data_IF_903459375451
#
_entry.id   IF_903459375451
#
_cell.length_a   1.000
_cell.length_b   1.000
_cell.length_c   1.000
_cell.angle_alpha   90.00
_cell.angle_beta   90.00
_cell.angle_gamma   90.00
#
_symmetry.space_group_name_H-M   'P 1'
#
loop_
_entity.id
_entity.type
_entity.pdbx_description
1 polymer ?
#
# COMPACT_ATOMS: atom_id res chain seq x y z
N UNK A 1 -31.08 -31.25 27.43
CA UNK A 1 -30.38 -30.31 27.57
C UNK A 1 -29.97 -29.58 26.05
N UNK A 2 -30.88 -28.96 25.38
CA UNK A 2 -30.38 -29.13 24.30
C UNK A 2 -31.25 -27.63 23.74
N UNK A 3 -31.94 -27.12 24.47
CA UNK A 3 -32.29 -25.37 24.25
C UNK A 3 -31.26 -24.58 24.84
N UNK A 4 -30.78 -24.68 25.77
CA UNK A 4 -29.45 -23.83 26.48
C UNK A 4 -28.52 -23.58 25.05
N UNK A 5 -27.88 -24.15 24.49
CA UNK A 5 -26.76 -24.31 23.45
C UNK A 5 -27.21 -23.53 21.75
N UNK A 6 -28.94 -23.64 21.96
CA UNK A 6 -29.44 -22.97 20.68
C UNK A 6 -29.36 -21.13 21.05
N UNK A 7 -29.65 -21.15 22.16
CA UNK A 7 -29.42 -19.50 22.66
C UNK A 7 -28.09 -19.21 22.42
N UNK A 8 -27.20 -20.06 22.77
CA UNK A 8 -25.51 -19.77 22.80
C UNK A 8 -25.20 -19.15 21.92
N UNK A 9 -25.68 -20.32 20.75
CA UNK A 9 -25.20 -19.69 19.61
C UNK A 9 -26.21 -18.40 18.77
N UNK A 10 -26.93 -18.71 19.13
CA UNK A 10 -27.90 -16.88 18.67
C UNK A 10 -27.00 -15.82 19.21
N UNK A 11 -26.93 -15.82 20.54
CA UNK A 11 -26.17 -15.07 21.23
C UNK A 11 -24.83 -14.65 20.43
N UNK A 12 -23.95 -15.48 20.69
CA UNK A 12 -22.75 -15.30 19.75
C UNK A 12 -22.55 -15.13 18.23
N UNK A 13 -24.01 -15.28 17.10
CA UNK A 13 -24.24 -14.88 16.22
C UNK A 13 -24.35 -13.55 16.32
N UNK A 14 -25.28 -12.98 17.25
CA UNK A 14 -25.74 -11.68 17.45
C UNK A 14 -24.47 -10.81 17.85
N UNK A 15 -23.55 -11.31 19.00
CA UNK A 15 -22.55 -10.65 18.97
C UNK A 15 -21.39 -9.88 18.36
N UNK A 16 -21.07 -11.00 17.56
CA UNK A 16 -19.61 -11.19 16.78
C UNK A 16 -20.41 -10.69 15.12
N UNK A 17 -21.67 -10.60 14.74
CA UNK A 17 -22.20 -10.44 13.49
C UNK A 17 -21.89 -9.00 12.97
N UNK A 18 -21.62 -7.83 13.70
CA UNK A 18 -21.22 -6.53 13.17
C UNK A 18 -19.90 -6.00 13.06
N UNK A 19 -19.02 -6.88 13.47
CA UNK A 19 -17.53 -6.44 13.14
C UNK A 19 -16.36 -7.31 12.22
N UNK A 20 -17.58 -8.33 11.27
CA UNK A 20 -16.72 -8.45 10.08
C UNK A 20 -18.00 -8.27 8.53
N UNK A 21 -17.05 -7.62 8.06
CA UNK A 21 -18.39 -7.44 6.74
C UNK A 21 -17.32 -8.49 5.81
N UNK A 22 -16.81 -9.52 5.95
CA UNK A 22 -16.35 -10.25 5.13
C UNK A 22 -17.22 -10.35 3.82
N UNK A 23 -16.70 -9.36 3.06
CA UNK A 23 -17.05 -9.51 1.66
C UNK A 23 -17.10 -11.21 0.91
N UNK A 24 -18.56 -11.00 0.14
CA UNK A 24 -18.62 -12.59 0.05
C UNK A 24 -17.91 -13.36 -0.81
N UNK A 25 -17.45 -14.27 -0.15
CA UNK A 25 -16.24 -14.80 -0.52
C UNK A 25 -17.02 -16.72 -1.20
N UNK A 26 -18.64 -16.15 -1.11
CA UNK A 26 -19.02 -17.43 -1.46
C UNK A 26 -19.35 -17.44 -3.03
N UNK A 27 -18.55 -17.81 -3.47
CA UNK A 27 -18.81 -19.34 -4.63
C UNK A 27 -20.00 -19.47 -4.44
N UNK A 28 -21.34 -19.32 -5.35
CA UNK A 28 -22.71 -19.47 -5.34
C UNK A 28 -22.72 -20.58 -4.84
N UNK A 29 -23.01 -20.15 -3.50
CA UNK A 29 -24.32 -20.90 -2.91
C UNK A 29 -25.59 -20.78 -3.15
N UNK A 30 -25.89 -21.58 -4.10
CA UNK A 30 -27.28 -21.34 -4.83
C UNK A 30 -28.61 -21.32 -3.54
N UNK A 31 -29.31 -20.96 -3.55
CA UNK A 31 -29.83 -19.89 -2.21
C UNK A 31 -30.33 -21.46 -1.76
N UNK A 32 -29.92 -22.46 -0.40
CA UNK A 32 -30.32 -23.20 -0.40
C UNK A 32 -31.70 -23.60 0.31
N UNK A 33 -32.54 -22.74 0.07
CA UNK A 33 -33.61 -22.99 1.16
C UNK A 33 -34.41 -24.21 -0.10
N UNK A 34 -34.21 -24.45 -0.97
CA UNK A 34 -34.64 -25.31 -2.07
C UNK A 34 -33.70 -26.29 -3.05
N UNK A 35 -33.92 -27.61 -3.22
CA UNK A 35 -32.86 -28.23 -4.01
C UNK A 35 -33.23 -27.95 -5.25
N UNK A 36 -31.98 -27.38 -5.76
CA UNK A 36 -31.78 -27.07 -7.51
C UNK A 36 -31.33 -27.64 -8.52
N UNK A 37 -32.08 -28.01 -9.38
CA UNK A 37 -31.63 -28.92 -10.44
C UNK A 37 -29.88 -27.65 -11.55
N UNK A 38 -29.08 -28.59 -11.30
CA UNK A 38 -27.85 -27.62 -11.85
C UNK A 38 -27.79 -27.42 -13.12
N UNK A 39 -28.99 -27.57 -13.77
CA UNK A 39 -29.10 -27.68 -15.39
C UNK A 39 -29.98 -26.20 -15.43
N UNK A 40 -30.49 -25.39 -14.55
CA UNK A 40 -31.36 -24.64 -14.44
C UNK A 40 -30.83 -23.18 -14.74
N UNK A 41 -31.17 -22.34 -15.85
CA UNK A 41 -30.90 -21.00 -16.51
C UNK A 41 -30.44 -20.23 -15.04
N UNK A 42 -31.17 -19.97 -14.14
CA UNK A 42 -30.22 -19.36 -12.62
C UNK A 42 -29.10 -19.67 -12.26
N UNK A 43 -28.88 -21.00 -12.45
CA UNK A 43 -28.06 -21.62 -11.83
C UNK A 43 -26.57 -21.18 -12.82
N UNK A 44 -26.41 -21.37 -14.36
CA UNK A 44 -25.90 -20.96 -15.45
C UNK A 44 -25.55 -19.32 -15.36
N UNK A 45 -26.52 -18.89 -15.46
CA UNK A 45 -26.21 -17.13 -15.46
C UNK A 45 -25.32 -16.82 -14.29
N UNK A 46 -25.79 -16.99 -13.31
CA UNK A 46 -25.23 -16.81 -11.75
C UNK A 46 -23.63 -17.67 -11.92
N UNK A 47 -23.19 -18.61 -12.35
CA UNK A 47 -22.00 -19.07 -12.50
C UNK A 47 -21.21 -18.62 -13.73
N UNK A 48 -21.94 -17.92 -14.52
CA UNK A 48 -21.24 -16.49 -15.61
C UNK A 48 -21.21 -15.60 -14.96
N UNK A 49 -21.95 -14.81 -14.34
CA UNK A 49 -21.63 -13.79 -13.54
C UNK A 49 -20.71 -13.57 -12.48
N UNK A 50 -20.78 -15.03 -11.41
CA UNK A 50 -19.29 -15.06 -10.91
C UNK A 50 -17.90 -14.95 -12.18
N UNK A 51 -18.14 -15.70 -12.82
CA UNK A 51 -16.59 -16.08 -13.63
C UNK A 51 -16.33 -14.31 -13.75
N UNK A 52 -17.37 -13.85 -14.66
CA UNK A 52 -16.95 -12.15 -14.72
C UNK A 52 -15.96 -11.96 -13.71
N UNK A 53 -17.08 -11.73 -12.99
CA UNK A 53 -16.46 -10.99 -11.07
C UNK A 53 -14.92 -11.40 -10.93
N UNK A 54 -14.37 -12.91 -10.88
CA UNK A 54 -13.76 -13.56 -10.69
C UNK A 54 -12.46 -12.74 -11.81
N UNK A 55 -12.95 -12.75 -12.88
CA UNK A 55 -11.82 -12.17 -14.07
C UNK A 55 -11.68 -11.17 -13.80
N UNK A 56 -12.32 -9.89 -13.64
CA UNK A 56 -12.79 -8.24 -13.35
C UNK A 56 -11.48 -8.22 -12.04
N UNK A 57 -12.50 -8.85 -10.57
CA UNK A 57 -11.07 -8.86 -9.81
C UNK A 57 -9.39 -9.17 -9.60
N UNK A 58 -9.33 -10.50 -10.88
CA UNK A 58 -7.80 -10.72 -10.88
C UNK A 58 -7.74 -9.49 -12.03
N UNK A 59 -7.68 -8.80 -12.91
CA UNK A 59 -7.63 -8.31 -13.87
C UNK A 59 -7.27 -6.55 -12.88
N UNK A 60 -8.05 -6.59 -11.90
CA UNK A 60 -8.01 -5.39 -11.19
C UNK A 60 -6.73 -5.53 -10.07
N UNK A 61 -6.75 -6.81 -9.80
CA UNK A 61 -5.30 -7.10 -8.99
C UNK A 61 -3.77 -7.28 -9.54
N UNK A 62 -3.49 -7.16 -10.93
CA UNK A 62 -2.59 -7.33 -11.78
C UNK A 62 -2.24 -5.83 -11.96
N UNK A 63 -3.55 -5.21 -12.09
CA UNK A 63 -3.47 -3.76 -12.86
C UNK A 63 -2.62 -2.87 -11.28
N UNK A 64 -2.98 -3.17 -9.96
CA UNK A 64 -2.64 -2.71 -8.55
C UNK A 64 -1.41 -3.36 -8.40
N UNK A 65 -1.16 -4.04 -8.51
CA UNK A 65 0.32 -4.61 -8.45
C UNK A 65 1.20 -4.11 -9.29
N UNK A 66 1.09 -3.64 -11.07
CA UNK A 66 1.95 -2.98 -11.69
C UNK A 66 2.39 -1.28 -11.16
N UNK A 67 0.59 -1.01 -10.69
CA UNK A 67 0.95 0.35 -10.38
C UNK A 67 1.78 0.24 -9.00
N UNK A 68 1.85 -0.26 -7.98
CA UNK A 68 2.75 -0.45 -6.89
C UNK A 68 4.22 -0.97 -7.67
N UNK A 69 4.48 -1.53 -8.10
CA UNK A 69 5.60 -1.76 -8.68
C UNK A 69 6.36 -0.50 -9.45
N UNK A 70 5.31 -0.12 -10.14
CA UNK A 70 6.11 1.08 -11.05
C UNK A 70 6.26 2.34 -9.99
N UNK A 71 5.70 2.43 -8.98
CA UNK A 71 5.71 3.41 -7.87
C UNK A 71 6.56 3.04 -6.80
N UNK A 72 7.17 1.75 -6.42
CA UNK A 72 7.97 1.47 -5.88
C UNK A 72 9.15 2.02 -6.53
N UNK A 73 9.88 1.48 -8.15
CA UNK A 73 10.60 1.84 -8.71
C UNK A 73 11.12 3.35 -9.24
N UNK A 74 9.80 4.23 -9.22
CA UNK A 74 9.75 5.64 -8.99
C UNK A 74 10.60 6.04 -7.94
N UNK A 75 10.01 5.54 -6.56
CA UNK A 75 10.56 5.85 -5.58
C UNK A 75 12.03 5.56 -5.17
N UNK A 76 12.26 4.52 -5.25
CA UNK A 76 13.92 4.06 -5.37
C UNK A 76 14.70 4.73 -6.36
N UNK A 77 14.38 5.77 -7.39
CA UNK A 77 15.16 6.40 -8.40
C UNK A 77 15.29 7.82 -7.78
N UNK A 78 14.09 8.28 -6.91
CA UNK A 78 14.14 9.45 -6.25
C UNK A 78 15.35 9.06 -5.42
N UNK A 79 15.41 7.80 -4.36
CA UNK A 79 16.00 7.82 -3.00
C UNK A 79 17.44 7.41 -3.57
N UNK A 80 17.47 7.41 -4.94
CA UNK A 80 19.23 6.89 -4.84
C UNK A 80 19.84 8.69 -5.53
N UNK A 81 18.98 9.29 -6.29
CA UNK A 81 19.28 10.46 -6.34
C UNK A 81 19.08 11.57 -5.34
N UNK A 82 18.64 11.60 -3.92
CA UNK A 82 18.25 11.91 -3.18
C UNK A 82 19.70 11.47 -2.21
N UNK A 83 20.73 10.50 -2.52
CA UNK A 83 21.48 9.67 -1.33
C UNK A 83 22.61 10.98 -1.96
N UNK A 84 22.53 10.89 -3.45
CA UNK A 84 23.63 11.55 -4.12
C UNK A 84 23.82 13.23 -4.40
N UNK A 85 22.74 13.98 -3.95
CA UNK A 85 22.59 14.79 -3.46
C UNK A 85 23.05 15.19 -1.95
N UNK A 86 22.73 14.73 -1.31
CA UNK A 86 23.55 14.40 0.42
C UNK A 86 24.83 14.27 0.66
N UNK A 87 25.39 13.60 -0.38
CA UNK A 87 26.83 13.17 -0.71
C UNK A 87 27.67 14.31 -1.26
N UNK A 88 26.82 14.66 -2.04
CA UNK A 88 27.64 16.27 -2.97
C UNK A 88 27.77 17.33 -1.95
N UNK A 89 25.96 18.01 -1.41
CA UNK A 89 25.75 18.32 -0.46
C UNK A 89 26.90 18.71 0.74
N UNK A 90 27.13 17.38 1.15
CA UNK A 90 28.38 17.41 2.16
C UNK A 90 29.73 17.06 2.21
N UNK A 91 30.13 17.44 1.04
CA UNK A 91 31.25 17.53 0.10
C UNK A 91 31.48 18.82 -0.17
N UNK A 92 30.31 20.01 -0.41
CA UNK A 92 30.21 21.25 -0.45
C UNK A 92 30.92 21.97 0.67
N UNK A 93 29.80 21.46 1.34
CA UNK A 93 29.71 21.81 3.11
C UNK A 93 31.20 21.48 3.70
N UNK A 94 31.86 20.49 3.39
CA UNK A 94 33.28 20.16 3.62
C UNK A 94 34.43 21.15 3.09
N UNK A 95 34.56 21.27 2.16
CA UNK A 95 34.98 22.30 1.04
C UNK A 95 34.61 23.67 1.47
N UNK A 96 33.95 23.73 1.76
CA UNK A 96 33.78 25.45 2.11
C UNK A 96 33.87 25.73 3.16
N UNK A 97 34.18 24.73 4.07
CA UNK A 97 34.91 25.23 5.54
C UNK A 97 36.22 24.59 5.56
N UNK A 98 36.72 24.12 4.84
CA UNK A 98 38.03 23.98 4.03
C UNK A 98 38.56 25.40 3.83
N UNK A 99 37.71 26.09 2.48
CA UNK A 99 38.12 27.16 2.21
C UNK A 99 38.23 28.63 3.30
N UNK A 100 36.88 28.26 4.21
CA UNK A 100 36.66 29.39 5.49
C UNK A 100 37.98 29.22 6.33
N UNK A 101 38.49 28.48 6.59
CA UNK A 101 39.50 28.02 7.53
C UNK A 101 41.33 28.54 6.96
N UNK A 102 41.13 28.58 6.01
CA UNK A 102 41.71 29.04 4.84
C UNK A 102 42.60 30.86 4.93
N UNK A 103 41.11 30.89 4.51
CA UNK A 103 40.65 32.77 4.46
C UNK A 103 41.16 32.54 6.00
N UNK A 104 40.22 32.36 6.73
CA UNK A 104 40.76 33.07 8.21
C UNK A 104 42.82 32.63 8.75
N UNK A 105 43.44 31.88 8.44
CA UNK A 105 44.50 32.08 8.78
C UNK A 105 45.39 32.72 7.64
N UNK A 106 44.63 33.25 6.80
CA UNK A 106 45.34 34.28 6.18
C UNK A 106 44.84 35.69 6.45
N UNK A 107 44.28 35.78 7.75
CA UNK A 107 43.59 37.00 8.06
C UNK A 107 42.41 38.04 8.02
N UNK A 108 41.56 36.92 7.25
CA UNK A 108 40.42 38.03 6.07
C UNK A 108 39.38 38.07 7.58
N UNK A 109 38.71 38.86 7.63
CA UNK A 109 37.57 39.17 8.32
C UNK A 109 36.53 37.93 7.94
N UNK A 110 35.55 38.21 9.49
CA UNK A 110 34.57 37.34 9.34
C UNK A 110 33.67 37.58 8.20
N UNK A 111 33.42 38.86 8.35
CA UNK A 111 32.46 39.88 7.25
C UNK A 111 32.48 39.08 5.52
N UNK A 112 33.47 38.92 5.46
CA UNK A 112 34.06 38.82 3.94
C UNK A 112 34.26 37.19 3.70
N UNK A 113 34.14 36.46 4.87
CA UNK A 113 33.93 34.89 4.52
C UNK A 113 32.96 34.25 3.27
N UNK A 114 33.15 33.25 2.38
CA UNK A 114 32.25 33.01 1.50
C UNK A 114 30.59 32.37 2.30
N UNK A 115 29.76 32.97 1.79
CA UNK A 115 28.32 32.43 2.91
C UNK A 115 28.11 30.63 2.45
N UNK A 116 27.62 30.36 3.45
CA UNK A 116 27.39 28.56 3.57
C UNK A 116 26.76 27.91 2.45
N UNK A 117 26.88 27.24 2.06
CA UNK A 117 25.90 26.07 1.00
C UNK A 117 24.48 25.97 1.66
N UNK A 118 23.61 26.70 0.81
CA UNK A 118 22.41 26.07 1.15
C UNK A 118 21.95 24.48 0.96
N UNK A 119 21.04 24.49 2.20
CA UNK A 119 20.45 23.11 2.54
C UNK A 119 19.80 22.58 1.24
N UNK A 120 19.93 21.14 0.59
CA UNK A 120 19.59 21.05 -0.62
C UNK A 120 17.92 20.79 -0.11
#
# INVERSE_FOLDING_TARGET
MVIQNLHLLKLNSALHGKEKEWGSNCTLVIDSSKGQVFSSAAVLEGLWAQKERKQTEEAQKKAKADLWAAKKEAQTKLDAEWVRIKADHKKNIAEWKLTCANLQRDGISKKNLPKAPTRP
#
